data_IF_838131670258
#
_entry.id   IF_838131670258
#
_cell.length_a   1.000
_cell.length_b   1.000
_cell.length_c   1.000
_cell.angle_alpha   90.00
_cell.angle_beta   90.00
_cell.angle_gamma   90.00
#
_symmetry.space_group_name_H-M   'P 1'
#
loop_
_entity.id
_entity.type
_entity.pdbx_description
1 polymer ?
#
# COMPACT_ATOMS: atom_id res chain seq x y z
N UNK A 1 2.52 -17.01 -6.55
CA UNK A 1 3.53 -16.51 -5.77
C UNK A 1 3.57 -14.59 -6.79
N UNK A 2 2.80 -14.24 -7.48
CA UNK A 2 2.62 -12.92 -8.45
C UNK A 2 1.83 -11.70 -7.77
N UNK A 3 0.18 -12.07 -6.59
CA UNK A 3 -0.44 -11.43 -6.10
C UNK A 3 -0.03 -10.17 -5.63
N UNK A 4 0.81 -10.01 -4.63
CA UNK A 4 1.58 -8.80 -3.83
C UNK A 4 1.70 -7.93 -4.82
N UNK A 5 2.75 -8.32 -6.06
CA UNK A 5 3.27 -7.11 -6.96
C UNK A 5 2.21 -7.01 -7.54
N UNK A 6 1.24 -7.65 -8.21
CA UNK A 6 0.28 -7.19 -9.25
C UNK A 6 -0.52 -6.39 -8.35
N UNK A 7 -0.86 -5.95 -7.19
CA UNK A 7 -1.32 -5.26 -6.46
C UNK A 7 -0.43 -4.10 -6.28
N UNK A 8 0.28 -3.76 -6.66
CA UNK A 8 1.21 -2.63 -6.54
C UNK A 8 0.91 -1.92 -8.04
N UNK A 9 0.70 -3.08 -8.97
CA UNK A 9 0.41 -2.21 -10.63
C UNK A 9 -0.88 -1.97 -11.11
N UNK A 10 -1.77 -2.90 -10.43
CA UNK A 10 -3.31 -2.83 -10.90
C UNK A 10 -3.84 -1.19 -10.29
N UNK A 11 -3.45 -0.75 -9.37
CA UNK A 11 -3.50 0.43 -9.10
C UNK A 11 -2.97 2.16 -9.88
N UNK A 12 -2.08 1.37 -10.62
CA UNK A 12 -0.99 2.32 -11.50
C UNK A 12 -2.20 2.64 -12.51
N UNK A 13 -3.49 2.36 -13.15
CA UNK A 13 -4.46 2.52 -14.15
C UNK A 13 -5.55 3.43 -14.00
N UNK A 14 -5.04 4.23 -13.21
CA UNK A 14 -6.13 5.77 -13.50
C UNK A 14 -4.97 6.94 -14.29
N UNK A 15 -5.65 7.04 -15.32
CA UNK A 15 -4.66 8.43 -15.85
C UNK A 15 -4.85 9.65 -14.68
N UNK A 16 -4.61 9.99 -14.33
CA UNK A 16 -3.93 11.25 -13.76
C UNK A 16 -2.67 12.07 -14.79
N UNK A 17 -3.41 13.08 -15.41
CA UNK A 17 -2.63 13.94 -16.29
C UNK A 17 -3.21 13.96 -17.87
N UNK A 18 -4.34 14.03 -17.86
CA UNK A 18 -4.87 14.97 -19.27
C UNK A 18 -5.39 15.81 -18.94
N UNK A 19 -5.01 17.10 -18.49
CA UNK A 19 -5.73 18.55 -18.17
C UNK A 19 -4.90 19.22 -19.13
N UNK A 20 -5.32 19.40 -20.92
CA UNK A 20 -5.04 20.37 -21.99
C UNK A 20 -6.02 21.97 -21.79
N UNK A 21 -5.44 22.79 -21.69
CA UNK A 21 -5.73 24.02 -21.34
C UNK A 21 -6.36 24.35 -22.56
N UNK A 22 -7.73 24.82 -22.69
CA UNK A 22 -8.41 25.66 -23.57
C UNK A 22 -9.65 26.30 -22.94
N UNK A 23 -10.09 27.54 -23.66
CA UNK A 23 -10.74 28.37 -22.76
C UNK A 23 -12.06 28.66 -22.31
N UNK A 24 -12.15 29.59 -21.42
CA UNK A 24 -13.81 30.18 -21.07
C UNK A 24 -14.95 30.04 -22.51
N UNK A 25 -15.90 29.40 -22.25
CA UNK A 25 -16.67 30.18 -22.53
C UNK A 25 -17.98 30.36 -21.84
N UNK A 26 -18.72 31.48 -22.05
CA UNK A 26 -20.23 31.80 -21.49
C UNK A 26 -20.94 31.43 -21.10
N UNK A 27 -21.60 31.11 -20.15
CA UNK A 27 -23.32 30.54 -19.78
C UNK A 27 -23.87 32.28 -19.95
N UNK A 28 -25.30 31.59 -20.43
CA UNK A 28 -26.08 32.73 -21.08
C UNK A 28 -27.02 32.61 -19.55
N UNK A 29 -27.49 33.82 -19.26
CA UNK A 29 -28.74 33.78 -18.35
C UNK A 29 -29.79 33.73 -18.73
N UNK A 30 -31.20 32.99 -18.30
CA UNK A 30 -32.20 34.15 -18.45
C UNK A 30 -33.28 32.19 -17.53
N UNK A 31 -34.16 32.58 -16.51
CA UNK A 31 -35.21 33.50 -15.97
C UNK A 31 -36.45 32.18 -16.32
N UNK A 32 -37.34 33.19 -15.30
CA UNK A 32 -37.79 32.57 -13.90
C UNK A 32 -38.75 32.27 -14.16
N UNK A 33 -39.17 31.40 -12.98
CA UNK A 33 -41.05 31.08 -12.21
C UNK A 33 -42.10 30.64 -12.87
N UNK A 34 -43.10 29.59 -12.19
CA UNK A 34 -44.43 29.30 -12.28
C UNK A 34 -44.95 28.35 -11.04
N UNK A 35 -45.44 29.67 -10.50
CA UNK A 35 -46.46 29.26 -9.85
C UNK A 35 -47.62 28.13 -9.02
N UNK A 36 -47.67 28.01 -8.19
CA UNK A 36 -48.65 26.22 -7.25
C UNK A 36 -49.85 26.21 -7.63
N UNK A 37 -50.28 24.87 -7.24
CA UNK A 37 -51.66 24.54 -7.42
C UNK A 37 -51.48 23.43 -5.82
N UNK A 38 -52.14 23.45 -5.20
CA UNK A 38 -52.81 23.24 -3.96
C UNK A 38 -53.80 22.21 -4.57
N UNK A 39 -53.92 21.21 -3.81
CA UNK A 39 -55.10 20.29 -3.66
C UNK A 39 -54.91 19.78 -2.04
N UNK A 40 -56.35 19.87 -1.56
CA UNK A 40 -57.04 18.87 -0.22
C UNK A 40 -56.14 18.43 0.48
N UNK A 41 -56.08 18.32 2.03
CA UNK A 41 -55.96 17.72 2.81
C UNK A 41 -57.06 16.69 2.73
N UNK A 42 -57.42 15.59 2.40
CA UNK A 42 -57.93 14.64 3.37
C UNK A 42 -57.09 13.43 4.04
N UNK A 43 -57.74 13.10 5.48
CA UNK A 43 -57.26 12.65 6.11
C UNK A 43 -57.10 10.97 5.77
N UNK A 44 -55.98 10.83 5.60
CA UNK A 44 -55.49 9.17 6.32
C UNK A 44 -54.03 8.84 6.83
N UNK A 45 -54.75 8.12 8.39
CA UNK A 45 -54.15 7.98 9.59
C UNK A 45 -52.93 6.90 8.72
N UNK A 46 -51.90 7.64 8.06
CA UNK A 46 -50.40 6.37 7.54
C UNK A 46 -49.91 6.04 9.09
N UNK A 47 -50.33 4.32 9.41
CA UNK A 47 -49.52 3.54 10.54
C UNK A 47 -48.21 4.21 9.91
N UNK A 48 -47.53 4.56 11.16
CA UNK A 48 -45.86 4.78 11.05
C UNK A 48 -45.55 3.36 11.40
N UNK A 49 -45.68 2.53 10.03
CA UNK A 49 -44.62 1.20 10.33
C UNK A 49 -43.19 1.45 10.33
N UNK A 50 -42.55 1.53 11.32
CA UNK A 50 -41.11 1.64 11.60
C UNK A 50 -40.53 0.81 10.87
N UNK A 51 -40.00 0.67 9.53
CA UNK A 51 -39.60 -0.09 8.51
C UNK A 51 -37.90 -0.37 8.96
N UNK A 52 -38.41 -1.72 9.70
CA UNK A 52 -37.22 -2.73 9.69
C UNK A 52 -36.23 -2.77 9.37
N UNK A 53 -36.25 -2.48 7.77
CA UNK A 53 -35.36 -2.65 6.55
C UNK A 53 -33.79 -2.63 7.25
N UNK A 54 -33.83 -1.44 7.86
CA UNK A 54 -32.18 -1.05 7.61
C UNK A 54 -31.42 -1.72 8.62
N UNK A 55 -32.22 -2.10 9.49
CA UNK A 55 -31.22 -3.21 10.67
C UNK A 55 -30.86 -4.43 9.95
N UNK A 56 -31.81 -5.52 9.31
CA UNK A 56 -31.41 -5.78 8.18
C UNK A 56 -30.25 -6.01 7.06
N UNK A 57 -30.16 -4.76 6.80
CA UNK A 57 -29.24 -4.42 6.07
C UNK A 57 -27.42 -4.20 6.69
N UNK A 58 -27.83 -3.82 7.89
CA UNK A 58 -26.51 -3.35 8.49
C UNK A 58 -25.84 -4.89 9.40
N UNK A 59 -26.93 -5.82 9.41
CA UNK A 59 -26.44 -7.00 10.04
C UNK A 59 -25.51 -8.17 8.84
N UNK A 60 -26.07 -7.82 7.49
CA UNK A 60 -25.38 -8.12 6.16
C UNK A 60 -23.99 -7.66 5.68
N UNK A 61 -24.12 -6.26 6.11
CA UNK A 61 -22.68 -5.86 5.56
C UNK A 61 -21.70 -5.55 6.50
N UNK A 62 -22.36 -6.72 8.06
CA UNK A 62 -20.93 -6.54 9.68
C UNK A 62 -20.62 -8.11 8.91
N UNK A 63 -21.85 -8.98 8.56
CA UNK A 63 -20.96 -10.10 8.15
C UNK A 63 -20.39 -10.24 6.90
N UNK A 64 -20.80 -9.53 6.16
CA UNK A 64 -19.49 -9.64 5.06
C UNK A 64 -18.31 -8.84 5.20
N UNK A 65 -18.26 -7.72 6.41
CA UNK A 65 -17.15 -7.47 6.72
C UNK A 65 -16.49 -8.53 7.68
N UNK A 66 -17.28 -9.16 8.25
CA UNK A 66 -16.10 -9.90 9.44
C UNK A 66 -15.80 -11.51 8.04
N UNK A 67 -16.40 -11.47 6.81
CA UNK A 67 -15.75 -12.90 5.80
C UNK A 67 -15.04 -12.13 6.03
N UNK A 68 -14.54 -10.86 5.11
CA UNK A 68 -13.37 -10.15 4.26
C UNK A 68 -12.33 -9.68 5.63
N UNK A 69 -12.57 -9.81 6.65
CA UNK A 69 -11.21 -10.00 8.06
C UNK A 69 -11.28 -11.18 8.17
N UNK A 70 -12.12 -12.14 8.12
CA UNK A 70 -11.26 -13.85 8.07
C UNK A 70 -10.51 -13.86 6.74
N UNK A 71 -10.92 -13.35 5.99
CA UNK A 71 -10.26 -14.32 4.46
C UNK A 71 -8.86 -13.50 4.38
N UNK A 72 -8.86 -11.79 5.32
CA UNK A 72 -7.55 -11.24 4.86
C UNK A 72 -7.12 -11.90 5.88
N UNK A 73 -7.47 -12.28 7.41
CA UNK A 73 -6.44 -13.38 8.41
C UNK A 73 -5.76 -14.14 7.82
N UNK A 74 -6.78 -15.03 7.26
CA UNK A 74 -6.00 -16.28 6.44
C UNK A 74 -5.43 -16.23 5.36
N UNK A 75 -5.53 -15.03 4.53
CA UNK A 75 -4.29 -15.08 3.69
C UNK A 75 -3.47 -14.18 4.45
N UNK A 76 -2.87 -13.50 5.63
CA UNK A 76 -2.00 -12.92 5.73
C UNK A 76 -1.71 -14.25 6.55
N UNK A 77 -2.08 -14.89 7.29
CA UNK A 77 -1.64 -16.15 8.01
C UNK A 77 -0.93 -17.46 6.92
N UNK A 78 -1.86 -17.21 5.88
CA UNK A 78 -1.10 -18.42 4.79
C UNK A 78 0.24 -18.00 4.23
N UNK A 79 0.50 -16.21 3.85
CA UNK A 79 1.55 -16.05 3.27
C UNK A 79 2.78 -15.91 4.20
N UNK A 80 2.75 -15.25 5.55
CA UNK A 80 3.11 -15.49 6.33
C UNK A 80 3.38 -17.19 7.06
N UNK A 81 2.90 -17.80 6.95
CA UNK A 81 3.23 -19.29 7.12
C UNK A 81 4.27 -20.32 5.90
N UNK A 82 3.83 -19.46 4.68
CA UNK A 82 4.64 -20.03 3.74
C UNK A 82 5.88 -19.07 3.19
N UNK A 83 6.14 -17.91 4.02
CA UNK A 83 7.33 -17.22 4.11
C UNK A 83 8.06 -17.73 5.50
N UNK A 84 7.34 -18.55 6.19
CA UNK A 84 7.93 -19.16 7.07
C UNK A 84 8.62 -20.23 7.45
N UNK A 85 7.70 -21.28 6.44
CA UNK A 85 7.99 -22.91 5.48
C UNK A 85 9.33 -22.41 4.24
N UNK A 86 9.82 -21.45 3.95
CA UNK A 86 10.74 -21.06 3.39
C UNK A 86 11.98 -20.32 3.93
N UNK A 87 11.84 -20.13 5.34
CA UNK A 87 12.67 -19.99 6.39
C UNK A 87 13.16 -21.18 7.21
N UNK A 88 11.95 -22.24 7.27
CA UNK A 88 12.60 -23.16 8.18
C UNK A 88 12.83 -24.24 7.33
N UNK A 89 14.14 -23.94 7.08
CA UNK A 89 14.68 -25.13 7.20
C UNK A 89 15.26 -25.07 9.40
N UNK A 90 14.51 -24.00 9.73
CA UNK A 90 15.01 -23.91 11.32
C UNK A 90 13.88 -23.56 12.08
N UNK A 91 13.30 -24.56 12.77
CA UNK A 91 12.14 -25.19 13.05
C UNK A 91 11.97 -23.68 14.65
N UNK A 92 11.22 -22.50 15.01
CA UNK A 92 10.94 -22.17 15.77
C UNK A 92 9.43 -21.93 16.17
N UNK A 93 8.93 -21.54 16.85
CA UNK A 93 7.55 -21.50 17.39
C UNK A 93 7.27 -20.26 17.74
N UNK A 94 7.76 -18.97 16.74
CA UNK A 94 6.59 -18.21 17.09
C UNK A 94 5.09 -18.30 18.03
N UNK A 95 4.86 -17.45 18.62
CA UNK A 95 3.68 -17.20 19.28
C UNK A 95 2.47 -16.64 18.46
N UNK A 96 1.50 -17.22 17.73
CA UNK A 96 0.87 -17.06 16.99
C UNK A 96 -0.41 -15.81 17.36
N UNK A 97 -0.37 -14.89 18.75
CA UNK A 97 -1.15 -14.04 19.26
C UNK A 97 -0.79 -13.11 18.25
N UNK A 98 0.75 -12.96 18.81
CA UNK A 98 1.24 -11.85 18.07
C UNK A 98 1.19 -11.53 17.11
N UNK A 99 1.00 -12.49 15.83
CA UNK A 99 0.80 -12.37 14.33
C UNK A 99 -1.21 -11.89 14.17
N UNK A 100 -2.03 -12.33 15.70
CA UNK A 100 -3.08 -11.99 15.25
C UNK A 100 -3.12 -10.52 15.76
N UNK A 101 -2.51 -9.66 16.49
CA UNK A 101 -2.86 -8.46 17.04
C UNK A 101 -1.94 -7.88 15.44
N UNK A 102 -0.76 -8.05 15.25
CA UNK A 102 -0.41 -6.78 14.32
C UNK A 102 -1.33 -7.20 12.66
N UNK A 103 -1.92 -8.30 12.71
CA UNK A 103 -3.18 -8.37 11.94
C UNK A 103 -4.28 -7.39 12.29
N UNK A 104 -4.69 -7.04 13.57
CA UNK A 104 -5.77 -6.38 13.43
C UNK A 104 -5.46 -5.20 13.65
N UNK A 105 -4.14 -4.84 14.09
CA UNK A 105 -4.17 -3.09 14.00
C UNK A 105 -3.82 -2.58 12.82
N UNK A 106 -3.12 -3.81 11.41
CA UNK A 106 -3.18 -3.17 10.60
C UNK A 106 -4.46 -2.72 9.42
N UNK A 107 -5.37 -3.94 10.08
CA UNK A 107 -7.46 -3.72 9.57
C UNK A 107 -7.62 -2.54 10.65
N UNK A 108 -7.19 -2.32 11.33
CA UNK A 108 -7.67 -1.20 12.10
C UNK A 108 -6.88 0.52 11.44
N UNK A 109 -6.05 0.26 10.85
CA UNK A 109 -5.26 1.33 9.82
C UNK A 109 -6.11 1.66 8.59
N UNK A 110 -6.12 0.25 8.12
CA UNK A 110 -7.04 -0.08 6.29
C UNK A 110 -8.51 0.84 6.71
N UNK A 111 -8.90 0.13 7.83
CA UNK A 111 -9.76 0.81 8.07
C UNK A 111 -10.33 2.31 8.40
N UNK A 112 -9.52 2.98 9.47
CA UNK A 112 -9.51 4.81 9.00
C UNK A 112 -9.14 5.43 8.02
N UNK A 113 -8.35 4.37 6.90
CA UNK A 113 -8.54 5.21 5.39
C UNK A 113 -9.45 4.99 4.71
N UNK A 114 -10.55 4.26 5.08
CA UNK A 114 -11.70 3.85 4.36
C UNK A 114 -12.67 4.99 4.93
N UNK A 115 -12.42 5.02 6.58
CA UNK A 115 -13.33 6.26 7.29
C UNK A 115 -13.23 7.52 6.67
N UNK A 116 -11.83 7.97 5.67
CA UNK A 116 -11.61 9.00 5.51
C UNK A 116 -10.54 10.21 6.39
N UNK A 117 -10.27 9.27 6.98
CA UNK A 117 -8.97 9.14 8.50
C UNK A 117 -7.83 9.09 8.17
N UNK A 118 -7.11 9.36 6.88
CA UNK A 118 -5.80 9.12 6.55
C UNK A 118 -4.56 9.30 7.45
N UNK A 119 -4.59 10.44 8.61
CA UNK A 119 -3.79 11.18 9.31
C UNK A 119 -3.48 9.71 10.45
N UNK A 120 -4.89 9.61 10.85
CA UNK A 120 -4.99 8.73 11.86
C UNK A 120 -4.41 7.06 11.39
N UNK A 121 -4.55 6.81 10.31
CA UNK A 121 -4.06 5.65 9.68
C UNK A 121 -2.17 5.79 9.47
N UNK A 122 -1.86 6.53 9.54
CA UNK A 122 -0.44 6.95 9.41
C UNK A 122 -0.18 6.77 11.14
N UNK A 123 -0.66 7.80 11.66
CA UNK A 123 -0.11 7.43 12.94
C UNK A 123 -0.50 5.78 13.47
N UNK A 124 -1.34 4.82 13.23
CA UNK A 124 -1.59 4.06 13.47
C UNK A 124 0.21 2.60 12.85
N UNK A 125 0.40 2.92 11.74
CA UNK A 125 0.94 2.26 11.13
C UNK A 125 2.78 3.08 11.68
N UNK A 126 2.96 4.05 12.21
CA UNK A 126 4.16 4.37 12.76
C UNK A 126 4.29 3.73 14.00
N UNK A 127 3.23 3.56 15.23
CA UNK A 127 2.96 3.20 16.23
C UNK A 127 3.35 1.86 16.05
N UNK A 128 3.27 0.73 15.11
CA UNK A 128 3.86 -0.57 14.94
C UNK A 128 5.01 -0.65 14.32
N UNK A 129 5.24 0.35 13.87
CA UNK A 129 6.97 0.47 13.36
C UNK A 129 7.72 0.62 14.58
N UNK A 130 7.42 1.55 15.79
CA UNK A 130 8.02 1.19 17.00
C UNK A 130 7.83 0.64 17.55
N UNK A 131 6.90 -0.42 18.11
CA UNK A 131 6.27 -1.66 18.63
C UNK A 131 7.17 -2.55 18.13
N UNK A 132 7.08 -2.85 16.58
CA UNK A 132 8.21 -3.83 16.31
C UNK A 132 9.75 -4.04 16.35
N UNK A 133 10.33 -2.20 15.97
CA UNK A 133 11.63 -1.67 16.54
C UNK A 133 12.13 -2.21 17.98
N UNK A 134 11.25 -1.87 18.84
CA UNK A 134 11.48 -2.15 20.52
C UNK A 134 11.18 -3.87 20.58
N UNK A 135 10.43 -4.46 19.82
CA UNK A 135 10.84 -6.01 19.84
C UNK A 135 11.64 -6.79 19.23
N UNK A 136 12.36 -6.31 18.53
CA UNK A 136 13.55 -7.14 17.50
C UNK A 136 15.00 -6.77 18.88
N UNK A 137 14.85 -5.93 19.47
CA UNK A 137 15.98 -5.63 21.14
C UNK A 137 16.05 -7.23 21.63
N UNK A 138 15.36 -8.00 21.39
CA UNK A 138 14.95 -9.43 21.80
C UNK A 138 15.09 -10.91 21.08
N UNK A 139 14.28 -10.80 19.66
CA UNK A 139 14.30 -11.66 19.37
C UNK A 139 14.84 -11.87 17.79
N UNK A 140 15.41 -12.93 17.41
CA UNK A 140 15.90 -13.11 15.80
C UNK A 140 14.77 -13.42 14.45
N UNK A 141 15.30 -11.79 13.72
CA UNK A 141 13.90 -11.99 12.66
C UNK A 141 12.08 -11.38 12.55
N UNK A 142 12.53 -10.55 13.22
CA UNK A 142 11.34 -9.57 13.34
C UNK A 142 11.09 -8.85 11.58
N UNK A 143 12.03 -9.30 11.11
CA UNK A 143 12.25 -7.96 9.53
C UNK A 143 11.26 -8.37 9.17
N UNK A 144 10.65 -9.51 9.04
CA UNK A 144 9.09 -9.37 7.49
C UNK A 144 8.32 -9.06 8.32
N UNK A 145 8.24 -8.44 9.31
CA UNK A 145 6.47 -7.74 9.74
C UNK A 145 7.23 -6.08 9.81
N UNK A 146 8.29 -6.15 9.82
CA UNK A 146 8.52 -4.84 9.89
C UNK A 146 8.94 -4.03 8.45
N UNK A 147 9.27 -5.10 6.95
CA UNK A 147 9.09 -5.01 5.77
C UNK A 147 7.48 -4.56 5.76
N UNK A 148 6.84 -5.27 5.67
CA UNK A 148 5.22 -5.52 5.57
C UNK A 148 4.96 -3.93 6.24
N UNK A 149 4.81 -3.54 7.72
CA UNK A 149 3.89 -2.81 8.05
C UNK A 149 4.85 -1.34 6.98
N UNK A 150 5.95 -1.22 6.50
CA UNK A 150 6.59 -0.35 6.30
C UNK A 150 6.99 -0.28 4.78
N UNK A 151 6.33 -1.06 4.15
CA UNK A 151 5.79 -1.34 2.76
C UNK A 151 4.35 -0.79 2.80
N UNK A 152 3.05 -0.75 3.80
CA UNK A 152 1.83 -0.17 4.03
C UNK A 152 1.77 1.39 4.00
N UNK A 153 3.35 1.48 4.85
CA UNK A 153 2.86 2.84 5.27
C UNK A 153 3.59 3.75 3.92
N UNK A 154 4.48 2.93 3.55
CA UNK A 154 4.94 3.88 2.53
C UNK A 154 3.72 3.92 0.95
N UNK A 155 2.90 3.29 0.92
CA UNK A 155 1.96 2.89 -0.06
C UNK A 155 0.64 3.69 0.20
N UNK A 156 0.54 3.85 1.97
CA UNK A 156 -0.33 5.03 2.35
C UNK A 156 0.00 6.71 1.92
N UNK A 157 1.41 6.97 1.94
CA UNK A 157 1.99 7.88 2.06
C UNK A 157 1.80 8.74 0.59
N UNK A 158 2.13 7.81 -0.48
CA UNK A 158 2.00 7.64 -1.85
C UNK A 158 0.78 8.07 -2.29
N UNK A 159 -0.39 7.55 -1.54
CA UNK A 159 -1.93 7.43 -2.10
C UNK A 159 -2.36 8.76 -1.41
N UNK A 160 -1.59 9.41 -0.41
CA UNK A 160 -2.54 10.41 -0.09
C UNK A 160 -1.95 11.70 -0.56
N UNK A 161 -0.82 11.42 -1.56
CA UNK A 161 -0.16 12.92 -2.39
C UNK A 161 0.94 13.34 -1.44
N UNK A 162 1.48 12.59 -0.19
CA UNK A 162 2.04 13.08 0.64
C UNK A 162 3.74 13.33 -0.37
N UNK A 163 4.48 14.64 0.42
CA UNK A 163 6.13 14.82 -0.76
C UNK A 163 6.70 13.42 -0.87
N UNK A 164 7.64 13.37 -1.95
CA UNK A 164 8.11 12.31 -2.20
C UNK A 164 9.41 11.92 -1.05
N UNK A 165 10.12 13.18 -0.46
CA UNK A 165 10.91 13.19 0.64
C UNK A 165 9.83 12.04 2.31
N UNK A 166 9.17 12.42 2.09
CA UNK A 166 8.52 11.65 3.60
C UNK A 166 8.51 10.23 3.29
N UNK A 167 8.10 9.84 2.06
CA UNK A 167 8.21 8.20 1.50
C UNK A 167 9.18 7.52 1.38
N UNK A 168 9.88 8.74 1.04
CA UNK A 168 11.76 8.45 1.29
C UNK A 168 11.99 7.90 2.76
N UNK A 169 12.19 8.70 3.60
CA UNK A 169 12.22 8.54 4.86
C UNK A 169 12.01 7.82 5.59
N UNK A 170 10.27 6.78 5.22
CA UNK A 170 10.09 5.57 5.78
C UNK A 170 11.07 4.31 4.76
N UNK A 171 11.26 4.41 3.94
CA UNK A 171 12.22 3.57 3.33
C UNK A 171 13.68 3.40 3.98
N UNK A 172 13.82 4.71 4.23
CA UNK A 172 15.09 4.90 4.20
C UNK A 172 15.69 4.30 5.78
N UNK A 173 14.49 4.86 7.20
CA UNK A 173 14.72 4.43 8.00
C UNK A 173 14.83 3.09 8.59
N UNK A 174 14.26 2.15 7.65
CA UNK A 174 13.75 0.62 7.66
C UNK A 174 15.13 0.39 6.64
N UNK A 175 16.01 1.03 6.06
CA UNK A 175 17.38 0.22 5.92
C UNK A 175 18.53 0.35 6.63
N UNK A 176 17.79 1.75 7.49
CA UNK A 176 19.19 1.99 8.62
C UNK A 176 18.84 1.11 9.98
N UNK A 177 17.44 0.32 9.91
CA UNK A 177 17.58 -0.51 10.77
C UNK A 177 18.25 -2.00 10.29
N UNK A 178 17.87 -2.52 9.68
CA UNK A 178 17.73 -3.75 8.88
C UNK A 178 19.05 -3.74 8.34
N UNK A 179 19.58 -3.24 7.85
CA UNK A 179 21.33 -3.21 7.09
C UNK A 179 22.56 -2.71 7.87
N UNK A 180 22.10 -2.75 9.13
CA UNK A 180 23.04 -2.30 10.60
C UNK A 180 23.21 -4.00 11.07
N UNK A 181 22.61 -5.16 10.88
CA UNK A 181 22.29 -6.81 11.33
C UNK A 181 22.95 -7.29 9.98
N UNK A 182 23.99 -7.82 10.42
CA UNK A 182 25.22 -8.68 9.16
C UNK A 182 24.11 -9.67 8.60
N UNK A 183 22.72 -10.19 8.76
CA UNK A 183 21.63 -10.91 8.09
C UNK A 183 20.93 -10.55 7.04
N UNK A 184 21.74 -10.30 6.01
CA UNK A 184 20.93 -10.33 4.84
C UNK A 184 19.68 -11.14 4.38
N UNK A 185 18.75 -10.60 4.91
CA UNK A 185 17.59 -11.21 4.85
C UNK A 185 16.46 -10.94 3.45
N UNK A 186 15.92 -12.42 2.89
CA UNK A 186 15.10 -11.85 1.80
C UNK A 186 14.06 -11.26 2.16
N UNK A 187 13.44 -10.41 2.90
CA UNK A 187 12.71 -9.72 3.30
C UNK A 187 12.78 -8.07 2.68
N UNK A 188 14.09 -7.73 3.20
CA UNK A 188 14.87 -6.57 2.74
C UNK A 188 15.07 -6.43 0.80
N UNK A 189 15.21 -7.44 0.25
CA UNK A 189 15.22 -7.54 -0.90
C UNK A 189 13.77 -6.76 -1.75
N UNK A 190 12.69 -7.53 -0.82
CA UNK A 190 11.22 -6.90 -1.08
C UNK A 190 11.07 -5.40 -1.25
N UNK A 191 11.83 -4.74 0.27
CA UNK A 191 11.53 -3.60 0.36
C UNK A 191 12.34 -2.89 -0.62
N UNK A 192 13.91 -3.34 -0.85
CA UNK A 192 14.88 -2.28 -1.63
C UNK A 192 14.06 -2.30 -3.17
N UNK A 193 13.29 -3.79 -4.00
CA UNK A 193 12.53 -3.85 -4.99
C UNK A 193 11.67 -2.69 -5.07
N UNK A 194 10.75 -2.34 -4.10
CA UNK A 194 9.28 -1.92 -3.84
C UNK A 194 10.08 -0.50 -3.73
N UNK A 195 11.45 0.22 -3.41
CA UNK A 195 12.02 1.10 -3.24
C UNK A 195 12.47 1.89 -4.36
N UNK A 196 13.38 0.62 -5.57
CA UNK A 196 13.79 1.17 -6.72
C UNK A 196 12.31 1.82 -7.36
N UNK A 197 10.68 0.88 -7.84
CA UNK A 197 10.27 0.78 -8.28
C UNK A 197 9.33 2.59 -7.93
N UNK A 198 9.92 2.87 -7.07
CA UNK A 198 9.39 3.96 -6.06
C UNK A 198 10.28 5.50 -6.84
N UNK A 199 11.21 4.92 -6.93
CA UNK A 199 12.41 6.17 -7.35
C UNK A 199 12.42 6.08 -8.81
N UNK A 200 12.11 4.92 -9.27
CA UNK A 200 11.66 4.86 -10.81
C UNK A 200 10.53 5.80 -10.92
N UNK A 201 9.93 5.82 -10.36
CA UNK A 201 8.26 6.77 -10.74
C UNK A 201 8.40 8.27 -10.55
N UNK A 202 9.95 8.37 -9.82
CA UNK A 202 9.99 10.01 -9.25
C UNK A 202 11.11 10.24 -10.79
N UNK A 203 11.13 9.62 -11.53
CA UNK A 203 12.42 9.97 -12.06
C UNK A 203 13.91 9.60 -12.37
N UNK A 204 14.46 9.06 -10.94
CA UNK A 204 15.34 8.93 -11.00
C UNK A 204 15.80 7.51 -11.18
N UNK A 205 15.95 7.32 -12.32
CA UNK A 205 15.64 5.81 -13.67
C UNK A 205 17.39 5.18 -13.34
N UNK A 206 18.93 5.64 -13.31
CA UNK A 206 19.59 5.16 -12.69
C UNK A 206 20.08 4.61 -11.49
N UNK A 207 19.35 5.50 -10.16
CA UNK A 207 19.47 5.25 -9.52
C UNK A 207 18.85 3.92 -9.03
N UNK A 208 17.47 3.94 -9.25
CA UNK A 208 16.07 2.78 -9.29
C UNK A 208 17.29 1.82 -9.98
N UNK A 209 17.79 1.34 -10.39
CA UNK A 209 18.69 0.43 -11.78
C UNK A 209 19.53 0.05 -10.49
N UNK A 210 20.11 0.61 -10.01
CA UNK A 210 20.97 0.67 -9.34
C UNK A 210 20.69 -0.34 -7.76
N UNK A 211 19.58 0.29 -7.22
CA UNK A 211 18.75 -0.41 -5.99
C UNK A 211 18.16 -1.53 -6.67
N UNK A 212 17.70 -1.68 -7.68
CA UNK A 212 16.84 -3.34 -8.11
C UNK A 212 18.20 -4.21 -8.36
N UNK A 213 19.30 -3.90 -8.43
CA UNK A 213 20.63 -4.74 -8.63
C UNK A 213 21.15 -5.43 -7.49
N UNK A 214 21.19 -4.44 -6.43
CA UNK A 214 21.40 -4.36 -5.47
C UNK A 214 20.14 -5.38 -4.42
N UNK A 215 18.69 -5.44 -4.66
CA UNK A 215 17.44 -6.40 -4.41
C UNK A 215 17.97 -7.44 -4.92
N UNK A 216 18.59 -8.09 -6.57
CA UNK A 216 18.47 -8.98 -6.90
C UNK A 216 19.70 -10.06 -6.19
N UNK A 217 20.58 -8.95 -5.79
CA UNK A 217 22.21 -9.53 -5.30
C UNK A 217 21.69 -10.89 -3.85
N UNK A 218 21.02 -9.73 -3.35
CA UNK A 218 20.02 -10.29 -1.62
C UNK A 218 19.13 -11.18 -2.08
N UNK A 219 18.36 -11.02 -3.13
CA UNK A 219 17.22 -12.45 -3.67
C UNK A 219 17.25 -12.21 -5.37
N UNK A 220 17.77 -13.77 -5.72
CA UNK A 220 18.32 -14.07 -7.13
C UNK A 220 16.58 -14.41 -7.42
N UNK A 221 15.96 -14.37 -6.64
CA UNK A 221 14.06 -14.67 -7.35
C UNK A 221 13.78 -13.70 -8.00
N UNK A 222 13.86 -12.48 -7.99
CA UNK A 222 13.71 -10.78 -8.08
C UNK A 222 13.77 -10.53 -9.47
N UNK A 223 14.82 -11.53 -10.07
CA UNK A 223 15.85 -11.15 -11.86
C UNK A 223 14.71 -10.55 -12.49
N UNK A 224 13.42 -11.21 -12.34
CA UNK A 224 12.54 -10.98 -13.34
C UNK A 224 11.85 -9.75 -14.05
N UNK A 225 12.16 -9.08 -12.86
CA UNK A 225 12.03 -7.29 -12.59
C UNK A 225 12.75 -6.63 -13.75
N UNK A 226 13.91 -7.15 -14.09
CA UNK A 226 14.88 -6.02 -15.34
C UNK A 226 14.58 -6.75 -16.39
N UNK A 227 13.57 -7.56 -16.53
CA UNK A 227 12.46 -7.97 -17.80
C UNK A 227 11.43 -6.58 -18.33
N UNK A 228 11.35 -5.91 -17.02
CA UNK A 228 10.35 -4.88 -17.45
C UNK A 228 10.61 -3.48 -18.31
N UNK A 229 10.16 -2.98 -19.01
CA UNK A 229 10.09 -1.91 -19.97
C UNK A 229 10.96 -1.03 -19.28
N UNK A 230 10.78 -0.47 -18.18
CA UNK A 230 11.35 0.69 -17.34
C UNK A 230 13.09 0.34 -16.75
N UNK A 231 12.91 -1.14 -16.46
CA UNK A 231 14.38 -0.56 -15.95
C UNK A 231 15.47 -1.71 -17.52
N UNK A 232 14.72 -1.94 -18.42
CA UNK A 232 15.43 -2.21 -19.59
C UNK A 232 16.27 -0.98 -20.56
N UNK A 233 14.94 0.40 -20.51
CA UNK A 233 15.29 1.30 -20.81
C UNK A 233 16.41 2.19 -20.23
N UNK A 234 16.24 2.04 -18.53
CA UNK A 234 17.41 2.24 -17.22
C UNK A 234 18.53 1.79 -18.36
N UNK A 235 18.87 0.71 -18.33
CA UNK A 235 19.83 -0.05 -18.71
C UNK A 235 20.58 0.74 -20.04
N UNK A 236 19.81 0.63 -21.28
CA UNK A 236 20.58 1.18 -22.40
C UNK A 236 20.98 2.97 -22.07
N UNK A 237 20.28 3.61 -21.05
CA UNK A 237 20.72 4.78 -20.24
C UNK A 237 22.25 4.53 -20.07
N UNK A 238 22.18 3.59 -19.15
CA UNK A 238 23.72 3.55 -18.29
C UNK A 238 24.84 3.13 -19.48
N UNK A 239 24.37 2.10 -20.66
CA UNK A 239 25.50 1.94 -21.67
C UNK A 239 25.65 3.01 -22.23
N UNK A 240 24.97 3.95 -22.79
CA UNK A 240 25.18 5.04 -23.49
C UNK A 240 25.34 5.81 -23.19
N UNK A 241 25.95 6.13 -21.94
CA UNK A 241 26.34 7.40 -20.42
C UNK A 241 27.91 6.53 -20.60
N UNK A 242 27.86 5.21 -20.09
CA UNK A 242 29.23 4.40 -20.49
C UNK A 242 30.38 4.70 -21.64
N UNK A 243 29.79 4.31 -22.85
CA UNK A 243 30.15 4.71 -24.13
C UNK A 243 30.93 6.48 -24.52
N UNK A 244 29.86 6.64 -23.97
CA UNK A 244 29.98 8.21 -24.37
C UNK A 244 31.21 9.02 -23.08
N UNK A 245 31.56 8.17 -21.94
CA UNK A 245 32.47 8.34 -20.99
C UNK A 245 34.23 8.26 -21.88
N UNK A 246 33.82 7.03 -22.62
CA UNK A 246 35.20 6.52 -22.88
C UNK A 246 35.57 7.06 -24.02
N UNK A 247 34.57 7.55 -25.06
CA UNK A 247 35.54 8.46 -26.11
C UNK A 247 35.57 10.02 -25.95
N UNK A 248 35.78 10.42 -24.70
CA UNK A 248 36.47 11.73 -23.87
C UNK A 248 37.70 10.86 -23.34
#
# INVERSE_FOLDING_TARGET
>A
MFATVQLLLAFSSVPLFASAFAPSQAYPAMAPARTPLRFANDGELAEIRESSAPRLQESRREQQRKEWIDQAILYYSKVMREERRRALGQQMQEDPDNYVDLANKHYFALRKIKDGKPAHAEIIYRRIIDDLVAAEADEECGHAKLAVTTLLLALHLQREGYPATKTREVFLSFFRLVLHTDDECACSAKVLQAFALFEMKQGNTLKSLHIVRRAIELDPNLRPVLKWKQFREAEQLLNARKQLRRLK
#
